data_IF_431952048765
#
_entry.id   IF_431952048765
#
_cell.length_a   1.000
_cell.length_b   1.000
_cell.length_c   1.000
_cell.angle_alpha   90.00
_cell.angle_beta   90.00
_cell.angle_gamma   90.00
#
_symmetry.space_group_name_H-M   'P 1'
#
loop_
_entity.id
_entity.type
_entity.pdbx_description
1 polymer ?
#
# COMPACT_ATOMS: atom_id res chain seq x y z
N UNK A 1 -13.15 33.30 -16.37
CA UNK A 1 -13.23 33.11 -16.49
C UNK A 1 -12.95 32.58 -15.54
N UNK A 2 -12.64 31.95 -15.55
CA UNK A 2 -12.19 31.57 -15.16
C UNK A 2 -11.94 31.56 -14.79
N UNK A 3 -11.88 31.46 -14.57
CA UNK A 3 -11.22 31.20 -14.50
C UNK A 3 -11.06 30.76 -13.15
N UNK A 4 -10.94 30.85 -12.57
CA UNK A 4 -10.25 30.09 -11.79
C UNK A 4 -11.07 29.18 -11.38
N UNK A 5 -11.01 28.69 -12.55
CA UNK A 5 -10.83 26.71 -12.16
C UNK A 5 -10.53 26.13 -11.52
N UNK A 6 -11.81 25.80 -10.80
CA UNK A 6 -11.17 25.01 -9.54
C UNK A 6 -10.89 23.92 -10.45
N UNK A 7 -9.71 23.40 -9.53
CA UNK A 7 -9.26 22.31 -9.72
C UNK A 7 -10.24 21.14 -9.70
N UNK A 8 -9.96 19.98 -10.56
CA UNK A 8 -11.08 19.05 -10.65
C UNK A 8 -10.45 17.70 -10.39
N UNK A 9 -8.94 17.65 -10.85
CA UNK A 9 -7.92 16.53 -11.09
C UNK A 9 -6.92 17.47 -10.67
N UNK A 10 -5.77 16.15 -10.73
CA UNK A 10 -4.10 16.64 -10.80
C UNK A 10 -3.79 16.49 -11.92
N UNK A 11 -2.80 17.04 -12.56
CA UNK A 11 -2.11 17.49 -13.56
C UNK A 11 -1.46 16.47 -14.18
N UNK A 12 -1.17 16.56 -15.31
CA UNK A 12 -0.08 15.39 -15.80
C UNK A 12 0.77 15.13 -15.14
N UNK A 13 1.48 16.48 -15.08
CA UNK A 13 3.00 16.05 -14.28
C UNK A 13 2.68 16.13 -13.01
N UNK A 14 2.11 16.14 -12.22
CA UNK A 14 1.19 16.10 -11.03
C UNK A 14 1.30 14.63 -10.89
N UNK A 15 0.67 13.84 -12.07
CA UNK A 15 0.55 12.69 -11.91
C UNK A 15 1.55 11.64 -12.01
N UNK A 16 2.48 12.36 -12.91
CA UNK A 16 3.70 11.80 -12.83
C UNK A 16 4.38 11.49 -11.75
N UNK A 17 4.62 12.79 -10.87
CA UNK A 17 5.25 12.41 -9.67
C UNK A 17 4.95 11.65 -8.46
N UNK A 18 3.74 11.92 -8.63
CA UNK A 18 3.14 10.71 -7.49
C UNK A 18 2.89 9.12 -8.27
N UNK A 19 3.03 8.76 -9.58
CA UNK A 19 3.24 7.76 -10.18
C UNK A 19 4.53 7.45 -9.68
N UNK A 20 5.53 8.00 -9.99
CA UNK A 20 7.09 7.84 -9.44
C UNK A 20 6.98 7.44 -7.80
N UNK A 21 6.53 7.77 -7.28
CA UNK A 21 6.14 7.96 -5.50
C UNK A 21 5.56 6.38 -5.57
N UNK A 22 4.84 6.09 -6.31
CA UNK A 22 3.93 4.79 -6.09
C UNK A 22 4.86 3.80 -6.39
N UNK A 23 5.47 3.98 -7.57
CA UNK A 23 6.31 2.99 -8.37
C UNK A 23 7.46 2.67 -6.82
N UNK A 24 8.07 3.57 -6.56
CA UNK A 24 8.93 3.56 -5.49
C UNK A 24 8.32 2.81 -4.41
N UNK A 25 7.17 3.29 -3.41
CA UNK A 25 6.50 2.44 -2.35
C UNK A 25 6.50 0.94 -3.29
N UNK A 26 6.19 0.42 -4.30
CA UNK A 26 5.94 -1.11 -4.48
C UNK A 26 6.91 -1.67 -4.72
N UNK A 27 8.22 -0.56 -5.22
CA UNK A 27 9.15 -1.47 -5.43
C UNK A 27 9.41 -2.15 -3.77
N UNK A 28 9.30 -1.17 -2.87
CA UNK A 28 9.80 -1.49 -1.62
C UNK A 28 8.78 -2.49 -0.58
N UNK A 29 7.61 -2.42 -1.41
CA UNK A 29 6.85 -3.09 -0.56
C UNK A 29 7.02 -4.63 -0.94
N UNK A 30 7.19 -4.87 -2.60
CA UNK A 30 7.47 -6.09 -2.92
C UNK A 30 8.92 -6.71 -2.44
N UNK A 31 9.98 -6.05 -2.04
CA UNK A 31 11.28 -6.43 -1.34
C UNK A 31 10.42 -6.91 -0.25
N UNK A 32 10.04 -6.18 0.56
CA UNK A 32 9.20 -6.22 2.17
C UNK A 32 9.09 -7.48 1.80
N UNK A 33 7.81 -7.92 1.22
CA UNK A 33 7.07 -8.97 0.89
C UNK A 33 7.94 -10.05 0.43
N UNK A 34 8.83 -10.16 0.17
CA UNK A 34 9.88 -11.30 -0.86
C UNK A 34 10.67 -11.77 0.35
N UNK A 35 10.62 -10.86 1.30
CA UNK A 35 11.69 -11.09 2.73
C UNK A 35 10.36 -11.70 3.88
N UNK A 36 9.41 -11.51 3.74
CA UNK A 36 8.57 -12.29 4.93
C UNK A 36 8.47 -13.49 4.17
N UNK A 37 7.95 -13.86 2.90
CA UNK A 37 7.75 -14.78 2.36
C UNK A 37 9.14 -16.15 2.46
N UNK A 38 10.01 -15.57 2.37
CA UNK A 38 11.66 -16.04 2.21
C UNK A 38 11.49 -16.60 3.82
N UNK A 39 11.46 -15.74 4.86
CA UNK A 39 11.37 -16.15 5.66
C UNK A 39 10.31 -17.44 6.46
N UNK A 40 9.44 -17.05 5.68
CA UNK A 40 8.09 -18.49 5.99
C UNK A 40 8.81 -19.60 5.87
N UNK A 41 9.39 -19.52 4.57
CA UNK A 41 9.81 -20.61 4.00
C UNK A 41 11.04 -21.43 4.79
N UNK A 42 12.00 -20.21 5.37
CA UNK A 42 13.19 -20.99 6.04
C UNK A 42 12.38 -21.26 7.10
N UNK A 43 11.81 -20.99 7.61
CA UNK A 43 11.02 -21.33 9.19
C UNK A 43 10.66 -22.56 8.92
N UNK A 44 9.62 -23.02 7.99
CA UNK A 44 8.97 -24.05 7.71
C UNK A 44 10.51 -25.25 7.42
N UNK A 45 11.22 -24.86 6.79
CA UNK A 45 12.59 -25.95 6.03
C UNK A 45 13.09 -25.91 7.43
N UNK A 46 13.34 -25.00 8.08
CA UNK A 46 13.96 -25.37 9.68
C UNK A 46 13.11 -26.44 10.41
N UNK A 47 11.98 -26.07 10.48
CA UNK A 47 10.90 -27.17 11.26
C UNK A 47 11.30 -28.13 10.97
N UNK A 48 11.42 -28.52 9.54
CA UNK A 48 11.43 -30.06 9.63
C UNK A 48 12.70 -30.79 9.54
N UNK A 49 13.67 -29.82 9.52
CA UNK A 49 14.66 -30.84 10.46
C UNK A 49 15.82 -30.21 11.83
N UNK A 50 14.39 -29.03 12.40
CA UNK A 50 14.43 -29.48 14.37
C UNK A 50 13.63 -30.70 14.63
N UNK A 51 12.70 -30.44 13.96
CA UNK A 51 11.33 -31.42 14.91
C UNK A 51 11.69 -31.39 16.25
N UNK A 52 11.44 -29.94 16.55
CA UNK A 52 11.42 -30.20 18.12
C UNK A 52 10.39 -30.04 19.00
N UNK A 53 9.67 -30.17 20.09
CA UNK A 53 8.75 -29.81 20.75
C UNK A 53 8.47 -28.43 21.34
N UNK A 54 10.01 -27.97 22.11
CA UNK A 54 9.82 -26.33 22.60
C UNK A 54 9.93 -25.30 21.47
N UNK A 55 10.57 -26.03 20.27
CA UNK A 55 11.02 -25.05 19.42
C UNK A 55 9.60 -24.95 18.42
N UNK A 56 9.17 -25.81 18.46
CA UNK A 56 7.37 -25.59 17.70
C UNK A 56 6.85 -24.53 17.69
N UNK A 57 6.50 -24.80 18.92
CA UNK A 57 5.57 -24.19 19.41
C UNK A 57 6.00 -22.24 19.39
N UNK A 58 7.31 -22.08 19.92
CA UNK A 58 7.69 -20.48 19.41
C UNK A 58 7.62 -20.45 17.97
N UNK A 59 7.70 -21.47 17.27
CA UNK A 59 8.46 -21.02 15.25
C UNK A 59 7.28 -20.40 15.04
N UNK A 60 5.94 -21.65 15.64
CA UNK A 60 4.65 -21.38 15.17
C UNK A 60 4.02 -20.17 15.24
N UNK A 61 4.34 -19.34 16.49
CA UNK A 61 4.19 -17.72 16.82
C UNK A 61 4.60 -16.93 16.36
N UNK A 62 6.20 -16.97 15.73
CA UNK A 62 6.71 -16.26 14.73
C UNK A 62 6.14 -16.70 13.19
N UNK A 63 6.04 -17.66 12.80
CA UNK A 63 5.79 -17.96 11.18
C UNK A 63 4.09 -17.03 11.31
N UNK A 64 2.82 -17.40 12.65
CA UNK A 64 1.69 -16.59 12.16
C UNK A 64 2.28 -15.09 12.47
N UNK A 65 2.85 -14.37 12.92
CA UNK A 65 2.88 -13.24 12.67
C UNK A 65 3.88 -12.46 11.39
N UNK A 66 4.75 -13.35 10.83
CA UNK A 66 5.31 -13.00 9.96
C UNK A 66 4.35 -13.17 8.48
N UNK A 67 3.44 -14.56 8.94
CA UNK A 67 2.59 -14.47 8.04
C UNK A 67 1.07 -13.22 7.37
N UNK A 68 0.96 -12.77 8.75
CA UNK A 68 0.09 -11.56 9.15
C UNK A 68 0.55 -10.50 8.54
N UNK A 69 1.88 -10.30 8.62
CA UNK A 69 2.49 -9.22 7.84
C UNK A 69 2.77 -9.32 6.72
N UNK A 70 2.61 -10.47 5.74
CA UNK A 70 3.15 -10.85 4.70
C UNK A 70 1.32 -10.41 4.26
N UNK A 71 0.29 -10.66 4.41
CA UNK A 71 -0.93 -10.59 4.19
C UNK A 71 -1.27 -9.07 4.24
N UNK A 72 -0.66 -8.50 5.14
CA UNK A 72 -1.23 -6.71 5.17
C UNK A 72 -0.03 -6.43 4.06
N UNK A 73 0.63 -6.95 3.84
CA UNK A 73 1.96 -6.63 2.46
C UNK A 73 1.28 -6.33 1.31
N UNK A 74 0.67 -7.70 1.01
CA UNK A 74 0.00 -8.01 0.07
C UNK A 74 -1.19 -7.17 0.05
N UNK A 75 -1.98 -6.81 0.84
CA UNK A 75 -2.95 -5.83 0.52
C UNK A 75 -2.06 -4.62 0.16
N UNK A 76 -1.47 -4.46 0.88
CA UNK A 76 -0.66 -2.35 0.70
C UNK A 76 -0.26 -2.49 -0.64
N UNK A 77 0.53 -3.40 -1.56
CA UNK A 77 1.07 -3.55 -2.71
C UNK A 77 -0.52 -3.50 -3.28
N UNK A 78 -1.81 -4.24 -3.22
CA UNK A 78 -2.36 -4.15 -4.02
C UNK A 78 -3.43 -2.57 -3.77
N UNK A 79 -3.43 -2.48 -3.47
CA UNK A 79 -3.54 -0.49 -2.78
C UNK A 79 -2.86 0.11 -3.26
N UNK A 80 -1.67 0.06 -3.68
CA UNK A 80 -0.75 0.71 -4.75
C UNK A 80 -0.59 0.79 -5.96
N UNK A 81 -0.83 -0.46 -6.28
CA UNK A 81 -1.52 -1.14 -7.93
C UNK A 81 -2.37 0.11 -8.81
N UNK A 82 -3.93 -0.56 -7.33
CA UNK A 82 -4.87 0.11 -7.94
C UNK A 82 -4.73 2.07 -7.76
N UNK A 83 -3.99 2.07 -7.31
CA UNK A 83 -3.55 4.04 -7.05
C UNK A 83 -2.92 4.04 -8.76
N UNK A 84 -2.10 3.30 -8.87
CA UNK A 84 -1.41 3.65 -10.28
C UNK A 84 -2.19 3.27 -11.53
N UNK A 85 -3.50 2.48 -11.30
CA UNK A 85 -4.29 2.47 -11.91
C UNK A 85 -5.35 3.62 -12.42
N UNK A 86 -5.34 4.12 -11.36
CA UNK A 86 -6.32 5.20 -10.80
C UNK A 86 -5.49 6.62 -11.71
N UNK A 87 -4.28 6.70 -12.16
CA UNK A 87 -3.02 7.54 -12.69
C UNK A 87 -3.73 7.25 -13.69
N UNK A 88 -3.38 6.29 -14.32
CA UNK A 88 -3.48 6.22 -15.66
C UNK A 88 -4.79 6.91 -16.20
N UNK A 89 -5.71 6.46 -15.63
CA UNK A 89 -7.02 6.85 -15.73
C UNK A 89 -7.58 8.26 -15.43
N UNK A 90 -6.84 8.78 -15.10
CA UNK A 90 -6.53 10.43 -14.48
C UNK A 90 -7.50 11.12 -13.37
N UNK A 91 -7.60 9.26 -12.52
CA UNK A 91 -8.55 9.77 -11.59
C UNK A 91 -7.87 9.73 -10.14
N UNK A 92 -6.89 10.04 -10.35
CA UNK A 92 -6.33 9.56 -8.76
C UNK A 92 -6.04 10.37 -7.85
N UNK A 93 -6.21 10.41 -6.87
CA UNK A 93 -6.45 11.89 -6.13
C UNK A 93 -7.76 12.39 -5.48
N UNK A 94 -8.76 12.00 -6.48
CA UNK A 94 -9.99 12.57 -6.13
C UNK A 94 -10.70 11.52 -5.08
N UNK A 95 -11.24 12.56 -3.88
CA UNK A 95 -12.49 11.87 -2.88
C UNK A 95 -13.11 11.11 -3.87
N UNK A 96 -13.37 9.79 -3.57
CA UNK A 96 -14.52 8.88 -3.88
C UNK A 96 -15.80 9.75 -3.40
N UNK A 97 -15.65 9.88 -2.35
CA UNK A 97 -17.67 10.53 -1.41
C UNK A 97 -17.56 11.78 -1.70
N UNK A 98 -16.63 12.52 -1.98
CA UNK A 98 -16.40 14.26 -1.96
C UNK A 98 -16.58 15.05 -3.51
N UNK A 99 -15.84 14.02 -4.24
CA UNK A 99 -15.15 14.33 -5.86
C UNK A 99 -14.32 15.27 -5.42
N UNK A 100 -13.95 15.81 -4.69
CA UNK A 100 -12.92 16.97 -4.70
C UNK A 100 -11.58 15.90 -4.47
N UNK A 101 -10.51 17.23 -4.69
CA UNK A 101 -9.55 16.53 -4.66
C UNK A 101 -8.46 15.82 -3.09
N UNK A 102 -8.04 15.13 -3.13
CA UNK A 102 -7.36 15.36 -1.72
C UNK A 102 -5.62 15.18 -1.64
N UNK A 103 -5.94 16.25 -0.68
CA UNK A 103 -4.32 17.17 -0.85
C UNK A 103 -3.06 16.51 -1.15
N UNK A 104 -2.32 17.14 -1.21
CA UNK A 104 -0.91 16.18 -1.71
C UNK A 104 -0.49 15.53 -0.31
N UNK A 105 -0.84 16.46 0.59
CA UNK A 105 0.32 16.31 1.86
C UNK A 105 -0.53 14.82 2.35
N UNK A 106 -1.63 14.65 2.45
CA UNK A 106 -2.31 13.17 2.50
C UNK A 106 -1.42 12.23 1.46
N UNK A 107 -1.80 12.76 0.09
CA UNK A 107 -1.32 11.79 -0.99
C UNK A 107 0.39 11.48 -0.51
N UNK A 108 0.74 12.12 -0.22
CA UNK A 108 2.25 11.65 0.03
C UNK A 108 2.33 11.10 1.34
N UNK A 109 1.76 10.90 2.31
CA UNK A 109 1.62 10.31 3.46
C UNK A 109 1.02 8.98 3.56
N UNK A 110 0.07 8.77 2.44
CA UNK A 110 -0.93 7.91 2.19
C UNK A 110 -1.52 7.66 0.39
N UNK A 111 -0.15 7.46 -0.92
CA UNK A 111 -0.26 7.26 -1.27
C UNK A 111 -1.96 6.80 -2.24
N UNK A 112 -2.13 5.57 -1.74
CA UNK A 112 -3.58 5.05 -2.02
C UNK A 112 -4.18 5.62 -1.38
N UNK A 113 -4.66 6.54 -1.00
CA UNK A 113 -5.72 7.51 0.05
C UNK A 113 -7.05 7.60 -1.30
N UNK A 114 -7.94 7.31 -1.00
CA UNK A 114 -8.94 7.05 -1.89
C UNK A 114 -10.34 7.94 -1.20
N UNK A 115 -10.04 8.66 -0.43
CA UNK A 115 -10.71 9.58 1.20
C UNK A 115 -10.40 10.82 1.36
N UNK A 116 -10.40 12.04 1.36
CA UNK A 116 -9.89 13.00 1.85
C UNK A 116 -9.84 12.80 3.31
N UNK A 117 -9.44 13.53 4.00
CA UNK A 117 -9.23 13.43 5.72
C UNK A 117 -10.69 13.61 6.10
N UNK A 118 -11.26 14.58 5.46
CA UNK A 118 -12.36 15.26 5.70
C UNK A 118 -13.57 14.07 5.57
N UNK A 119 -13.59 13.59 4.28
CA UNK A 119 -14.54 12.06 4.40
C UNK A 119 -14.07 10.92 5.43
N UNK A 120 -12.81 10.95 5.34
CA UNK A 120 -12.93 9.70 6.47
C UNK A 120 -13.16 10.00 8.03
N UNK A 121 -13.03 11.41 8.02
CA UNK A 121 -13.29 11.39 9.79
C UNK A 121 -14.82 11.80 9.75
N UNK A 122 -15.33 11.76 8.64
CA UNK A 122 -17.35 11.52 8.60
C UNK A 122 -17.64 10.29 8.71
N UNK A 123 -17.10 8.94 8.80
CA UNK A 123 -17.54 7.98 8.75
C UNK A 123 -17.38 6.74 10.41
#
# INVERSE_FOLDING_TARGET
MSKKAVKTRYTDGELEEFELLIEEKLSESKKQLAFYVQQLSDSSNNADSKSKGLDDSIGSVESEQISTLASRMRKHIQHLENAKLRIQNKVYGICRETGKLISKERLKAVPHATLSIEAKNKR
#
